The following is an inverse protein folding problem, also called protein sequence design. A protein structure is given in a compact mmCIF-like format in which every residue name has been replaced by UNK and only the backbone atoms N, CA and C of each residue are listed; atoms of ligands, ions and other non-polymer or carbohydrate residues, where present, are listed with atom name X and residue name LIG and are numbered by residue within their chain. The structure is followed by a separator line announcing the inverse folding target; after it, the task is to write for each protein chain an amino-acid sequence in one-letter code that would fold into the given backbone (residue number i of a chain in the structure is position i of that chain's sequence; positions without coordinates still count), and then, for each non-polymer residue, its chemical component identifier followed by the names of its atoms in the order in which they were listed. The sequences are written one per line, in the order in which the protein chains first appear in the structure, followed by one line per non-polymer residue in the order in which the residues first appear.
data_IF_379527943662
#
_entry.id   IF_379527943662
#
_cell.length_a   1.000
_cell.length_b   1.000
_cell.length_c   1.000
_cell.angle_alpha   90.00
_cell.angle_beta   90.00
_cell.angle_gamma   90.00
#
_symmetry.space_group_name_H-M   'P 1'
#
loop_
_entity.id
_entity.type
_entity.pdbx_description
1 polymer ?
#
# COMPACT_ATOMS: atom_id res chain seq x y z
N UNK A 1 35.32 -31.09 27.61
CA UNK A 1 35.24 -29.88 26.20
C UNK A 1 34.10 -29.40 26.01
N UNK A 2 34.05 -28.18 26.47
CA UNK A 2 33.19 -26.75 26.15
C UNK A 2 31.74 -27.32 25.14
N UNK A 3 32.75 -27.81 24.01
CA UNK A 3 31.47 -28.02 22.92
C UNK A 3 30.57 -28.94 23.04
N UNK A 4 30.70 -30.06 23.79
CA UNK A 4 29.94 -31.25 24.29
C UNK A 4 29.19 -30.71 25.30
N UNK A 5 29.42 -29.92 26.23
CA UNK A 5 29.01 -29.16 26.80
C UNK A 5 27.52 -28.12 26.64
N UNK A 6 27.80 -27.43 25.44
CA UNK A 6 26.63 -26.86 24.85
C UNK A 6 25.89 -27.09 23.60
N UNK A 7 26.41 -28.76 23.18
CA UNK A 7 25.55 -29.47 22.13
C UNK A 7 25.85 -28.03 21.02
N UNK A 8 27.29 -27.92 20.84
CA UNK A 8 27.88 -27.22 19.20
C UNK A 8 28.59 -27.87 18.80
N UNK A 9 28.77 -27.81 17.42
CA UNK A 9 30.35 -28.26 16.90
C UNK A 9 31.85 -27.78 17.31
N UNK A 10 32.70 -28.20 17.41
CA UNK A 10 34.10 -27.43 17.95
C UNK A 10 34.49 -27.19 16.46
N UNK A 11 33.75 -27.07 15.20
CA UNK A 11 34.72 -25.46 14.41
C UNK A 11 33.70 -24.52 14.86
N UNK A 12 32.52 -24.52 15.01
CA UNK A 12 31.72 -23.00 15.75
C UNK A 12 32.18 -22.65 16.70
N UNK A 13 32.72 -23.10 17.75
CA UNK A 13 33.59 -23.16 18.67
C UNK A 13 34.66 -21.98 18.31
N UNK A 14 35.39 -22.89 17.41
CA UNK A 14 36.89 -21.98 17.09
C UNK A 14 36.13 -20.75 15.87
N UNK A 15 35.29 -21.18 15.13
CA UNK A 15 34.74 -20.02 14.43
C UNK A 15 34.44 -18.54 15.44
N UNK A 16 33.32 -19.18 16.04
CA UNK A 16 32.93 -17.59 17.26
C UNK A 16 34.55 -17.04 18.11
N UNK A 17 35.23 -17.82 18.68
CA UNK A 17 36.67 -17.47 19.20
C UNK A 17 37.26 -16.96 18.45
N UNK A 18 37.09 -16.67 16.76
CA UNK A 18 38.18 -16.01 15.74
C UNK A 18 36.99 -14.69 15.66
N UNK A 19 35.98 -14.92 16.08
CA UNK A 19 34.68 -12.97 15.48
C UNK A 19 35.62 -12.92 17.05
N UNK A 20 35.41 -13.42 17.95
CA UNK A 20 35.88 -12.50 19.36
C UNK A 20 37.15 -11.59 19.29
N UNK A 21 38.01 -12.27 18.47
CA UNK A 21 39.28 -11.76 18.94
C UNK A 21 39.51 -10.34 17.80
N UNK A 22 38.62 -10.88 16.64
CA UNK A 22 38.46 -9.25 15.73
C UNK A 22 37.93 -8.49 15.82
N UNK A 23 36.89 -8.69 16.82
CA UNK A 23 35.50 -7.78 16.67
C UNK A 23 35.03 -7.23 17.86
N UNK A 24 35.97 -7.82 19.30
CA UNK A 24 35.67 -7.94 20.80
C UNK A 24 33.85 -8.11 21.13
N UNK A 25 33.92 -8.04 22.36
CA UNK A 25 32.44 -8.42 22.41
C UNK A 25 31.07 -8.10 21.54
N UNK A 26 31.28 -7.15 20.80
CA UNK A 26 30.31 -7.05 19.80
C UNK A 26 29.90 -7.91 18.71
N UNK A 27 31.07 -8.76 18.54
CA UNK A 27 30.96 -9.85 17.96
C UNK A 27 30.21 -11.26 18.46
N UNK A 28 29.70 -11.11 19.23
CA UNK A 28 28.67 -12.27 20.16
C UNK A 28 27.20 -12.16 19.54
N UNK A 29 26.91 -10.52 19.09
CA UNK A 29 25.47 -10.65 19.03
C UNK A 29 25.02 -11.04 17.29
N UNK A 30 23.59 -11.51 17.59
CA UNK A 30 23.65 -12.22 16.36
C UNK A 30 23.04 -11.02 15.61
N UNK A 31 23.75 -10.94 14.40
CA UNK A 31 23.84 -9.50 13.42
C UNK A 31 22.93 -10.12 12.14
N UNK A 32 21.45 -9.30 12.15
CA UNK A 32 20.78 -9.62 11.22
C UNK A 32 21.39 -10.39 10.17
N UNK A 33 21.28 -11.54 9.19
CA UNK A 33 22.05 -12.11 7.88
C UNK A 33 20.62 -11.32 7.11
N UNK A 34 20.33 -10.44 7.32
CA UNK A 34 18.89 -10.45 6.24
C UNK A 34 20.02 -9.47 5.11
N UNK A 35 19.87 -9.79 3.84
CA UNK A 35 20.33 -9.13 2.43
C UNK A 35 19.82 -7.28 2.80
N UNK A 36 20.35 -6.95 2.65
CA UNK A 36 20.17 -5.26 3.13
C UNK A 36 18.94 -4.54 1.80
N UNK A 37 19.65 -5.17 0.74
CA UNK A 37 18.75 -4.77 -0.74
C UNK A 37 18.88 -6.06 -1.65
N UNK A 38 17.22 -6.09 -1.55
CA UNK A 38 16.35 -7.11 -2.35
C UNK A 38 16.39 -7.14 -4.09
N UNK A 39 17.21 -7.58 -4.84
CA UNK A 39 17.29 -7.23 -5.49
C UNK A 39 15.77 -7.08 -7.22
N UNK A 40 14.77 -7.71 -6.41
CA UNK A 40 13.32 -7.48 -7.03
C UNK A 40 12.38 -6.69 -6.16
N UNK A 41 13.16 -5.57 -5.76
CA UNK A 41 12.62 -4.68 -4.83
C UNK A 41 11.88 -4.03 -5.81
N UNK A 42 10.54 -3.31 -5.48
CA UNK A 42 9.34 -2.41 -6.13
C UNK A 42 10.35 -1.13 -6.15
N UNK A 43 10.38 -0.56 -7.40
CA UNK A 43 10.96 0.76 -7.70
C UNK A 43 10.38 1.42 -6.57
N UNK A 44 10.95 3.10 -5.74
CA UNK A 44 10.59 4.03 -4.60
C UNK A 44 9.04 4.87 -5.55
N UNK A 45 9.66 4.99 -6.60
CA UNK A 45 8.23 5.64 -7.91
C UNK A 45 6.95 4.83 -7.68
N UNK A 46 7.08 3.70 -7.95
CA UNK A 46 5.89 2.66 -8.26
C UNK A 46 5.30 2.54 -6.51
N UNK A 47 5.95 2.61 -5.52
CA UNK A 47 5.32 2.44 -4.35
C UNK A 47 4.77 3.65 -3.76
N UNK A 48 5.14 5.38 -4.12
CA UNK A 48 5.06 6.31 -4.28
C UNK A 48 3.45 6.59 -4.87
N UNK A 49 3.23 5.97 -5.94
CA UNK A 49 1.81 5.84 -6.60
C UNK A 49 1.18 4.90 -6.02
N UNK A 50 1.41 4.13 -5.78
CA UNK A 50 0.02 2.75 -4.57
C UNK A 50 0.01 4.24 -3.26
N UNK A 51 0.47 4.31 -2.59
CA UNK A 51 0.56 5.41 -1.38
C UNK A 51 -0.84 6.25 -1.83
N UNK A 52 -0.44 7.31 -2.93
CA UNK A 52 -1.58 8.08 -3.51
C UNK A 52 -2.57 7.85 -4.45
N UNK A 53 -2.46 6.84 -4.91
CA UNK A 53 -3.91 6.17 -4.92
C UNK A 53 -4.96 5.42 -3.92
N UNK A 54 -4.18 4.96 -2.55
CA UNK A 54 -4.68 4.68 -1.24
C UNK A 54 -5.36 6.05 -0.73
N UNK A 55 -4.44 7.32 -0.45
CA UNK A 55 -4.98 8.02 -0.38
C UNK A 55 -5.95 8.78 -0.81
N UNK A 56 -6.12 9.13 -2.58
CA UNK A 56 -7.16 9.61 -2.97
C UNK A 56 -8.74 8.69 -3.02
N UNK A 57 -7.86 7.44 -3.20
CA UNK A 57 -9.47 5.91 -2.76
C UNK A 57 -9.70 6.44 -1.63
N UNK A 58 -9.08 6.04 -0.35
CA UNK A 58 -9.50 6.48 0.30
C UNK A 58 -10.42 7.83 0.98
N UNK A 59 -9.99 8.76 0.72
CA UNK A 59 -10.77 10.30 0.66
C UNK A 59 -12.01 10.16 0.35
N UNK A 60 -13.03 9.47 0.91
CA UNK A 60 -14.33 9.41 0.22
C UNK A 60 -14.94 9.68 -1.07
N UNK A 61 -13.94 9.66 -2.24
CA UNK A 61 -14.46 10.36 -3.08
C UNK A 61 -15.89 9.75 -3.69
N UNK A 62 -16.99 10.53 -3.45
CA UNK A 62 -18.20 10.38 -3.98
C UNK A 62 -18.54 11.25 -5.38
N UNK A 63 -18.11 10.54 -6.44
CA UNK A 63 -18.56 10.94 -7.45
C UNK A 63 -19.97 11.40 -7.81
N UNK A 64 -19.98 13.03 -7.80
CA UNK A 64 -21.07 13.42 -8.13
C UNK A 64 -21.69 13.09 -8.63
N UNK A 65 -23.29 12.49 -8.59
CA UNK A 65 -24.04 12.16 -9.36
C UNK A 65 -24.52 12.73 -10.48
N UNK A 66 -23.09 11.71 -11.71
CA UNK A 66 -23.50 12.66 -13.00
C UNK A 66 -24.78 12.10 -13.41
N UNK A 67 -25.80 13.12 -13.90
CA UNK A 67 -27.24 12.85 -14.40
C UNK A 67 -27.06 11.93 -15.94
N UNK A 68 -27.59 10.71 -15.94
CA UNK A 68 -27.30 9.99 -16.72
C UNK A 68 -28.54 11.30 -17.96
N UNK A 69 -27.82 11.98 -19.57
CA UNK A 69 -28.56 11.92 -20.36
C UNK A 69 -29.69 10.68 -20.83
N UNK A 70 -30.76 11.02 -20.42
CA UNK A 70 -32.17 10.68 -20.83
C UNK A 70 -33.01 10.08 -19.74
N UNK A 71 -33.71 10.91 -19.15
CA UNK A 71 -34.88 10.65 -18.70
C UNK A 71 -35.80 11.88 -19.31
N UNK A 72 -35.95 11.62 -20.47
CA UNK A 72 -37.63 12.53 -20.89
C UNK A 72 -38.58 11.69 -20.15
N UNK A 73 -39.29 12.41 -19.22
CA UNK A 73 -40.37 12.66 -18.77
C UNK A 73 -41.36 13.07 -19.73
N UNK A 74 -42.25 11.66 -20.20
CA UNK A 74 -43.06 11.02 -20.75
C UNK A 74 -44.95 11.35 -19.88
N UNK A 75 -44.35 12.54 -19.07
CA UNK A 75 -45.70 12.96 -18.01
C UNK A 75 -45.66 14.35 -17.47
N UNK A 76 -46.62 14.96 -18.68
CA UNK A 76 -47.40 15.76 -18.39
C UNK A 76 -47.45 16.68 -19.08
N UNK A 77 -48.25 16.85 -20.26
CA UNK A 77 -48.76 18.04 -20.91
C UNK A 77 -49.24 18.79 -20.36
N UNK A 78 -48.33 19.85 -20.39
CA UNK A 78 -48.33 21.44 -19.74
C UNK A 78 -49.70 21.81 -20.04
N UNK A 79 -50.35 22.44 -19.43
CA UNK A 79 -51.75 23.12 -20.13
C UNK A 79 -51.50 24.36 -20.84
N UNK A 80 -51.91 24.53 -22.08
CA UNK A 80 -51.70 25.48 -22.51
C UNK A 80 -52.78 26.53 -22.13
N UNK A 81 -52.47 27.61 -21.32
CA UNK A 81 -53.41 28.71 -20.94
C UNK A 81 -53.10 29.65 -21.73
N UNK A 82 -53.53 30.39 -22.86
CA UNK A 82 -53.58 31.57 -23.69
C UNK A 82 -54.45 32.14 -23.87
N UNK A 83 -54.85 33.31 -23.94
CA UNK A 83 -55.93 34.02 -23.86
C UNK A 83 -56.88 34.20 -24.96
N UNK A 84 -58.32 34.36 -24.75
CA UNK A 84 -59.48 35.58 -25.66
C UNK A 84 -58.76 35.90 -26.57
N UNK A 85 -60.00 35.78 -27.44
CA UNK A 85 -60.50 36.91 -28.36
C UNK A 85 -61.72 36.58 -28.83
N UNK A 86 -62.61 37.88 -29.67
CA UNK A 86 -63.81 37.67 -29.81
C UNK A 86 -64.54 37.43 -31.29
N UNK A 87 -65.73 37.16 -31.60
CA UNK A 87 -66.43 37.49 -32.75
C UNK A 87 -67.85 36.19 -32.91
N UNK A 88 -68.56 36.61 -32.80
CA UNK A 88 -69.80 37.08 -33.89
C UNK A 88 -71.24 36.92 -33.28
#
# INVERSE_FOLDING_TARGET
MVARRFGVHRAWVYKLKARYQAKDEAALEPRSRRPKTFPTAIPAHTVELIGLRKELGGAGWTPGRTPSAGTCDTGTASPCQSPRSAGH
#
